data_IF_504360021857
#
_entry.id   IF_504360021857
#
_cell.length_a   1.000
_cell.length_b   1.000
_cell.length_c   1.000
_cell.angle_alpha   90.00
_cell.angle_beta   90.00
_cell.angle_gamma   90.00
#
_symmetry.space_group_name_H-M   'P 1'
#
loop_
_entity.id
_entity.type
_entity.pdbx_description
1 polymer ?
#
# COMPACT_ATOMS: atom_id res chain seq x y z
N UNK A 1 -33.38 7.34 2.90
CA UNK A 1 -31.64 7.11 3.40
C UNK A 1 -31.25 8.56 3.70
N UNK A 2 -31.30 9.45 5.11
CA UNK A 2 -30.79 10.76 5.19
C UNK A 2 -29.44 10.68 5.36
N UNK A 3 -28.68 11.04 4.66
CA UNK A 3 -27.14 11.69 4.18
C UNK A 3 -26.99 13.17 5.37
N UNK A 4 -27.30 13.10 6.26
CA UNK A 4 -26.70 14.81 7.08
C UNK A 4 -25.55 14.80 6.94
N UNK A 5 -24.86 15.71 5.78
CA UNK A 5 -23.90 16.71 6.11
C UNK A 5 -23.48 17.43 6.92
N UNK A 6 -22.75 16.99 7.28
CA UNK A 6 -22.13 18.63 8.43
C UNK A 6 -21.73 20.19 7.90
N UNK A 7 -22.46 21.10 8.21
CA UNK A 7 -21.96 21.79 7.77
C UNK A 7 -20.34 22.26 8.15
N UNK A 8 -19.52 23.01 7.55
CA UNK A 8 -18.24 23.83 8.65
C UNK A 8 -17.28 23.86 7.72
N UNK A 9 -17.26 24.09 6.24
CA UNK A 9 -16.61 25.35 5.86
C UNK A 9 -16.70 26.15 5.47
N UNK A 10 -16.53 27.43 6.26
CA UNK A 10 -17.13 28.81 5.30
C UNK A 10 -15.34 28.95 4.89
N UNK A 11 -15.57 29.41 3.09
CA UNK A 11 -14.46 29.68 2.85
C UNK A 11 -14.91 31.28 2.62
N UNK A 12 -13.82 32.33 3.13
CA UNK A 12 -13.68 33.46 2.81
C UNK A 12 -13.14 34.13 1.97
N UNK A 13 -14.19 34.11 1.15
CA UNK A 13 -14.04 34.86 -0.42
C UNK A 13 -13.89 36.64 -0.14
N UNK A 14 -13.52 37.24 -0.66
CA UNK A 14 -13.00 38.87 -0.52
C UNK A 14 -13.51 39.68 -0.53
N UNK A 15 -13.02 40.70 0.18
CA UNK A 15 -14.02 41.74 -0.05
C UNK A 15 -13.35 42.84 -0.65
N UNK A 16 -13.53 42.98 -1.62
CA UNK A 16 -14.20 44.13 -2.33
C UNK A 16 -14.87 45.55 -2.12
N UNK A 17 -14.37 46.53 -2.35
CA UNK A 17 -14.84 47.76 -1.76
C UNK A 17 -16.05 48.13 -2.73
N UNK A 18 -17.62 49.14 -2.55
CA UNK A 18 -16.98 50.33 -2.93
C UNK A 18 -17.67 51.42 -2.17
N UNK A 19 -17.15 52.47 -2.85
CA UNK A 19 -18.32 53.53 -2.13
C UNK A 19 -19.14 54.23 -2.38
N UNK A 20 -19.81 55.11 -0.94
CA UNK A 20 -20.77 56.08 -1.54
C UNK A 20 -22.21 56.33 -0.55
N UNK A 21 -22.31 57.42 -0.77
CA UNK A 21 -23.60 57.98 -0.90
C UNK A 21 -24.53 57.84 1.20
N UNK A 22 -24.50 59.27 1.74
CA UNK A 22 -25.40 59.31 3.03
C UNK A 22 -26.42 60.05 2.76
N UNK A 23 -27.49 60.21 3.09
CA UNK A 23 -28.04 61.56 3.39
C UNK A 23 -28.95 61.32 4.81
N UNK A 24 -28.52 62.57 5.71
CA UNK A 24 -28.74 62.94 6.79
C UNK A 24 -30.87 63.51 6.74
N UNK A 25 -31.10 63.99 7.84
CA UNK A 25 -31.52 65.00 8.13
C UNK A 25 -31.77 65.71 9.61
N UNK A 26 -31.57 66.76 9.48
CA UNK A 26 -31.12 67.82 10.30
C UNK A 26 -31.98 68.29 11.61
N UNK A 27 -31.42 68.86 12.52
CA UNK A 27 -31.62 69.76 13.40
C UNK A 27 -30.94 70.60 13.91
N UNK A 28 -30.63 71.52 13.88
CA UNK A 28 -29.88 72.94 14.76
C UNK A 28 -30.73 74.36 14.91
N UNK A 29 -30.31 75.02 16.00
CA UNK A 29 -29.70 75.23 17.13
C UNK A 29 -29.44 75.95 17.79
N UNK A 30 -28.99 75.65 19.20
CA UNK A 30 -28.90 76.50 19.78
C UNK A 30 -27.41 76.93 21.06
N UNK A 31 -26.89 77.14 20.67
CA UNK A 31 -25.70 78.02 21.66
C UNK A 31 -25.96 79.27 21.93
N UNK A 32 -26.20 80.10 22.63
CA UNK A 32 -24.10 80.19 23.49
C UNK A 32 -23.66 80.20 25.13
N UNK A 33 -22.74 79.68 25.29
CA UNK A 33 -21.64 80.72 25.46
C UNK A 33 -20.45 79.95 26.55
N UNK A 34 -19.39 80.00 25.48
CA UNK A 34 -17.42 80.44 25.43
C UNK A 34 -16.91 79.53 27.46
N UNK A 35 -16.28 78.75 27.30
CA UNK A 35 -14.57 78.28 27.22
C UNK A 35 -14.40 78.14 28.56
N UNK A 36 -13.67 77.12 29.19
CA UNK A 36 -12.28 76.90 28.43
C UNK A 36 -11.59 75.00 27.71
N UNK A 37 -11.36 75.00 26.84
CA UNK A 37 -10.43 74.16 27.30
C UNK A 37 -9.18 73.58 28.28
N UNK A 38 -9.48 72.75 28.98
CA UNK A 38 -8.87 72.18 30.47
C UNK A 38 -7.51 70.88 28.85
N UNK A 39 -6.96 71.47 28.32
CA UNK A 39 -5.73 70.36 28.03
C UNK A 39 -5.49 69.58 29.47
N UNK A 40 -5.31 68.09 29.60
CA UNK A 40 -4.69 67.94 31.15
C UNK A 40 -3.25 67.71 30.66
N UNK A 41 -2.68 68.63 31.26
CA UNK A 41 -1.58 68.60 31.28
C UNK A 41 -0.37 67.03 31.62
N UNK A 42 0.11 66.87 30.98
CA UNK A 42 1.24 65.58 31.01
C UNK A 42 1.21 65.25 33.04
N UNK A 43 0.61 64.24 33.17
CA UNK A 43 0.72 64.63 34.94
C UNK A 43 2.23 63.50 34.99
N UNK A 44 3.22 64.55 35.13
CA UNK A 44 4.88 64.00 35.61
C UNK A 44 4.82 63.09 36.49
N UNK A 45 4.57 61.59 35.85
CA UNK A 45 4.26 60.47 36.95
C UNK A 45 5.27 59.49 36.72
N UNK A 46 6.62 60.96 38.05
CA UNK A 46 7.36 60.04 38.41
C UNK A 46 7.23 59.33 39.77
N UNK A 47 6.12 58.78 40.08
CA UNK A 47 5.99 58.57 41.50
C UNK A 47 6.42 57.15 41.66
N UNK A 48 7.09 57.16 42.27
CA UNK A 48 8.23 56.25 43.03
C UNK A 48 7.41 55.74 44.95
N UNK A 49 5.92 55.79 44.33
CA UNK A 49 5.05 55.39 45.12
C UNK A 49 4.43 54.00 45.39
N UNK A 50 4.78 53.28 45.97
CA UNK A 50 5.27 51.49 46.27
C UNK A 50 3.83 51.07 45.54
N UNK A 51 3.12 50.10 44.79
CA UNK A 51 2.44 49.83 44.03
C UNK A 51 1.82 49.10 45.60
N UNK A 52 0.33 49.51 45.79
CA UNK A 52 -0.78 49.22 47.06
C UNK A 52 -0.81 47.58 46.27
N UNK A 53 -1.19 46.68 47.59
CA UNK A 53 -1.57 45.59 47.77
C UNK A 53 -2.14 45.32 46.34
N UNK A 54 -3.25 45.50 45.82
CA UNK A 54 -3.57 45.32 43.89
C UNK A 54 -2.90 45.19 43.46
N UNK A 55 -1.55 46.36 43.06
CA UNK A 55 -0.77 45.95 42.64
C UNK A 55 0.16 44.65 42.23
N UNK A 56 1.28 44.47 43.69
CA UNK A 56 1.78 43.31 43.66
C UNK A 56 0.97 42.44 43.44
N UNK A 57 -0.16 42.10 43.89
CA UNK A 57 -1.42 40.32 43.81
C UNK A 57 -0.88 40.62 41.89
N UNK A 58 -1.51 41.67 40.92
CA UNK A 58 -1.75 42.17 39.71
C UNK A 58 -0.12 41.20 39.29
N UNK A 59 0.70 41.42 40.03
CA UNK A 59 2.37 41.04 39.16
C UNK A 59 2.45 39.85 39.46
N UNK A 60 2.11 39.22 40.71
CA UNK A 60 2.44 37.82 40.98
C UNK A 60 1.34 36.86 39.98
N UNK A 61 -0.09 37.14 39.99
CA UNK A 61 -0.89 36.58 38.97
C UNK A 61 -0.36 36.64 37.53
N UNK A 62 0.82 37.57 37.27
CA UNK A 62 1.16 37.85 35.56
C UNK A 62 2.29 36.76 36.00
N UNK A 63 3.13 36.75 36.78
CA UNK A 63 4.25 35.93 37.00
C UNK A 63 3.89 34.40 37.01
N UNK A 64 2.95 34.26 38.00
CA UNK A 64 2.02 32.79 37.67
C UNK A 64 1.87 32.35 36.33
N UNK A 65 1.14 33.07 36.12
CA UNK A 65 0.45 32.87 34.51
C UNK A 65 1.62 32.77 33.58
N UNK A 66 2.74 33.43 33.38
CA UNK A 66 4.33 33.24 32.40
C UNK A 66 4.88 32.11 32.72
N UNK A 67 4.94 31.71 34.42
CA UNK A 67 5.37 30.46 34.80
C UNK A 67 4.49 29.24 34.27
N UNK A 68 3.24 29.45 34.12
CA UNK A 68 2.68 28.52 34.01
C UNK A 68 2.17 28.21 32.71
N UNK A 69 2.53 29.41 31.39
CA UNK A 69 2.88 29.05 30.36
C UNK A 69 3.91 28.58 29.82
N UNK A 70 4.74 29.05 30.46
CA UNK A 70 6.75 28.14 30.16
C UNK A 70 6.51 26.74 30.36
N UNK A 71 5.74 26.32 31.48
CA UNK A 71 5.79 25.29 32.04
C UNK A 71 5.44 24.22 30.24
N UNK A 72 3.79 24.53 30.44
CA UNK A 72 3.08 23.96 29.53
C UNK A 72 4.00 24.11 28.08
N UNK A 73 4.34 24.56 28.09
CA UNK A 73 5.55 25.14 26.62
C UNK A 73 6.37 24.15 26.22
N UNK A 74 7.56 24.40 27.92
CA UNK A 74 8.22 22.78 27.66
C UNK A 74 8.18 21.52 27.94
N UNK A 75 6.78 21.21 28.45
CA UNK A 75 6.48 19.77 28.42
C UNK A 75 5.62 19.72 26.89
N UNK A 76 5.02 20.44 26.56
CA UNK A 76 4.49 20.09 24.94
C UNK A 76 5.81 20.27 24.07
N UNK A 77 6.99 20.82 24.34
CA UNK A 77 7.85 20.43 23.39
C UNK A 77 8.19 19.20 23.57
N UNK A 78 8.91 19.09 24.81
CA UNK A 78 9.08 17.79 25.65
C UNK A 78 8.18 16.47 24.87
N UNK A 79 7.43 16.51 24.66
CA UNK A 79 6.17 15.42 24.07
C UNK A 79 6.52 15.38 22.66
N UNK A 80 6.36 16.82 21.78
CA UNK A 80 6.78 16.64 20.80
C UNK A 80 8.44 16.10 20.22
N UNK A 81 9.17 16.18 21.34
CA UNK A 81 10.70 15.03 20.97
C UNK A 81 10.10 13.87 20.91
N UNK A 82 9.58 13.44 22.43
CA UNK A 82 9.36 11.77 22.14
C UNK A 82 8.63 11.20 20.80
N UNK A 83 7.50 12.46 20.72
CA UNK A 83 6.68 11.60 19.27
C UNK A 83 7.35 11.80 18.10
N UNK A 84 8.33 12.44 18.02
CA UNK A 84 9.32 12.45 16.95
C UNK A 84 10.54 11.00 17.11
N UNK A 85 10.95 11.41 18.06
CA UNK A 85 11.92 10.03 18.29
C UNK A 85 11.43 8.59 18.29
N UNK A 86 9.65 8.74 18.41
CA UNK A 86 9.25 7.07 18.29
C UNK A 86 8.65 7.49 17.08
N UNK A 87 8.50 8.02 16.49
CA UNK A 87 7.51 8.16 15.03
C UNK A 87 9.30 7.88 14.11
N UNK A 88 10.81 8.37 14.36
CA UNK A 88 11.73 7.85 13.78
C UNK A 88 11.70 5.99 14.18
N UNK A 89 11.91 5.76 15.21
CA UNK A 89 12.00 4.34 15.69
C UNK A 89 11.37 3.18 14.70
N UNK A 90 9.65 3.74 14.60
CA UNK A 90 8.55 2.75 13.91
C UNK A 90 9.03 3.40 12.15
N UNK A 91 9.27 4.07 12.34
CA UNK A 91 9.85 4.43 10.33
C UNK A 91 11.53 3.48 10.25
N UNK A 92 12.29 3.31 11.17
CA UNK A 92 13.07 3.08 10.59
C UNK A 92 12.59 1.22 10.70
N UNK A 93 12.40 0.72 11.81
CA UNK A 93 11.87 -0.84 11.75
C UNK A 93 10.92 -1.03 10.33
N UNK A 94 9.94 -0.03 10.10
CA UNK A 94 9.25 -0.27 8.73
C UNK A 94 10.26 -0.10 7.17
N UNK A 95 11.01 0.59 7.42
CA UNK A 95 12.03 0.69 6.47
C UNK A 95 12.64 -0.79 6.55
N UNK A 96 13.36 -1.16 7.50
CA UNK A 96 14.00 -2.65 7.94
C UNK A 96 13.15 -4.00 7.51
N UNK A 97 12.15 -3.67 7.79
CA UNK A 97 11.24 -4.95 6.90
C UNK A 97 10.56 -4.74 5.99
N UNK A 98 10.70 -3.55 5.13
CA UNK A 98 10.17 -2.91 3.62
C UNK A 98 11.71 -4.01 3.10
N UNK A 99 12.51 -3.48 3.58
CA UNK A 99 13.63 -4.09 2.65
C UNK A 99 13.93 -5.59 2.85
N UNK A 100 13.55 -6.38 4.18
CA UNK A 100 13.42 -7.25 4.13
C UNK A 100 12.48 -8.07 3.56
N UNK A 101 11.27 -8.00 3.29
CA UNK A 101 10.09 -8.17 2.48
C UNK A 101 10.65 -7.85 1.00
N UNK A 102 11.10 -7.39 0.78
CA UNK A 102 11.65 -6.87 -0.75
C UNK A 102 12.99 -8.16 -1.00
N UNK A 103 13.83 -7.91 -0.11
CA UNK A 103 14.88 -8.65 -0.26
C UNK A 103 14.06 -10.50 -0.50
N UNK A 104 13.30 -11.19 0.83
CA UNK A 104 12.54 -11.85 0.42
C UNK A 104 11.75 -12.25 -1.45
N UNK A 105 11.24 -10.98 -1.74
CA UNK A 105 10.29 -11.00 -2.75
C UNK A 105 11.65 -11.16 -3.92
N UNK A 106 12.01 -10.52 -3.89
CA UNK A 106 13.01 -10.65 -5.21
C UNK A 106 14.07 -12.15 -5.13
N UNK A 107 14.10 -13.07 -4.30
CA UNK A 107 15.04 -14.08 -3.56
C UNK A 107 13.63 -15.21 -4.21
N UNK A 108 12.28 -15.02 -3.89
CA UNK A 108 11.39 -16.40 -4.71
C UNK A 108 10.63 -16.36 -5.75
N UNK A 109 11.30 -14.43 -6.30
CA UNK A 109 11.20 -14.16 -8.17
C UNK A 109 11.93 -15.21 -9.00
N UNK A 110 13.68 -14.98 -8.31
CA UNK A 110 14.94 -15.68 -9.05
C UNK A 110 14.54 -17.17 -8.64
N UNK A 111 13.99 -17.92 -7.82
CA UNK A 111 13.38 -19.12 -7.47
C UNK A 111 12.63 -19.85 -8.23
N UNK A 112 11.42 -19.17 -8.75
CA UNK A 112 10.47 -19.10 -9.33
C UNK A 112 10.71 -19.13 -11.06
N UNK A 113 11.32 -18.40 -11.37
CA UNK A 113 12.26 -18.03 -12.80
C UNK A 113 13.00 -18.91 -12.93
N UNK A 114 13.95 -19.91 -12.00
CA UNK A 114 14.91 -20.54 -12.16
C UNK A 114 13.97 -22.15 -12.33
N UNK A 115 12.60 -22.39 -11.83
CA UNK A 115 12.25 -22.99 -11.73
C UNK A 115 11.50 -23.50 -12.74
N UNK A 116 10.60 -22.31 -13.11
CA UNK A 116 10.04 -22.10 -14.60
C UNK A 116 11.02 -22.47 -16.04
N UNK A 117 12.36 -21.66 -16.14
CA UNK A 117 13.32 -22.38 -17.08
C UNK A 117 13.72 -23.30 -16.92
N UNK A 118 14.09 -24.44 -15.75
CA UNK A 118 13.82 -25.67 -15.59
C UNK A 118 12.73 -26.50 -16.18
N UNK A 119 11.94 -26.24 -15.57
CA UNK A 119 10.65 -27.07 -16.02
C UNK A 119 10.25 -27.21 -18.29
N UNK A 120 10.78 -25.55 -18.42
CA UNK A 120 10.88 -25.41 -19.99
C UNK A 120 12.03 -25.82 -20.75
N UNK A 121 13.27 -26.23 -20.31
CA UNK A 121 14.19 -26.92 -20.56
C UNK A 121 14.73 -27.73 -20.17
N UNK A 122 14.17 -28.67 -19.28
CA UNK A 122 14.78 -29.89 -18.50
C UNK A 122 16.00 -29.61 -18.16
N UNK A 123 16.55 -28.63 -18.02
CA UNK A 123 17.86 -28.50 -17.34
C UNK A 123 17.37 -28.45 -15.66
N UNK A 124 18.01 -29.41 -14.32
CA UNK A 124 17.64 -29.11 -13.28
C UNK A 124 18.14 -27.82 -12.65
N UNK A 125 17.12 -27.35 -11.56
CA UNK A 125 17.07 -25.83 -10.57
C UNK A 125 18.33 -26.00 -10.50
N UNK A 126 19.18 -27.05 -9.71
CA UNK A 126 20.39 -26.77 -9.41
C UNK A 126 21.46 -26.97 -10.06
N UNK A 127 21.68 -26.86 -11.32
CA UNK A 127 22.43 -26.18 -12.41
C UNK A 127 22.36 -25.34 -12.93
N UNK A 128 21.20 -24.26 -12.97
CA UNK A 128 20.64 -23.19 -13.73
C UNK A 128 21.23 -22.17 -12.13
N UNK A 129 21.23 -23.06 -10.97
CA UNK A 129 21.88 -22.13 -9.95
C UNK A 129 22.87 -21.59 -9.77
N UNK A 130 23.85 -22.62 -10.31
CA UNK A 130 25.65 -22.06 -10.87
C UNK A 130 25.83 -23.40 -9.84
N UNK A 131 27.47 -23.25 -9.90
CA UNK A 131 28.01 -24.14 -9.13
C UNK A 131 28.54 -23.91 -7.88
N UNK A 132 27.71 -22.70 -6.64
CA UNK A 132 27.52 -22.97 -5.47
C UNK A 132 29.08 -22.84 -4.64
N UNK A 133 29.08 -23.36 -3.63
CA UNK A 133 30.52 -23.26 -2.93
C UNK A 133 31.42 -24.91 -3.66
N UNK A 134 30.52 -25.80 -4.29
CA UNK A 134 31.32 -27.20 -4.38
C UNK A 134 31.34 -27.07 -5.89
N UNK A 135 32.60 -26.52 -6.61
CA UNK A 135 32.80 -26.90 -7.28
C UNK A 135 33.22 -28.34 -8.49
N UNK A 136 32.99 -29.00 -7.53
CA UNK A 136 33.54 -30.59 -8.18
C UNK A 136 32.31 -31.55 -7.92
N UNK A 137 31.46 -31.02 -7.35
CA UNK A 137 30.43 -31.66 -7.03
C UNK A 137 29.41 -31.16 -8.11
N UNK A 138 29.44 -29.90 -8.60
CA UNK A 138 28.80 -29.14 -9.11
C UNK A 138 29.16 -29.80 -10.54
N UNK A 139 30.27 -29.56 -11.13
CA UNK A 139 30.67 -30.23 -12.29
C UNK A 139 30.69 -31.95 -12.29
N UNK A 140 30.47 -32.64 -11.40
CA UNK A 140 29.60 -34.28 -11.58
C UNK A 140 28.20 -34.22 -12.02
N UNK A 141 27.53 -33.34 -11.62
CA UNK A 141 26.29 -32.73 -11.47
C UNK A 141 25.86 -32.75 -12.83
N UNK A 142 26.76 -31.58 -13.60
CA UNK A 142 26.53 -31.39 -15.38
C UNK A 142 26.94 -32.83 -15.42
N UNK A 143 27.86 -33.54 -15.74
CA UNK A 143 28.06 -34.79 -16.60
C UNK A 143 27.23 -35.59 -16.28
N UNK A 144 26.40 -35.93 -14.69
CA UNK A 144 25.54 -36.97 -14.80
C UNK A 144 24.34 -36.19 -15.40
N UNK A 145 23.86 -35.59 -15.53
CA UNK A 145 22.59 -34.41 -16.36
C UNK A 145 23.05 -34.72 -18.07
N UNK A 146 24.31 -34.60 -18.84
CA UNK A 146 25.14 -34.64 -20.17
C UNK A 146 24.52 -36.37 -20.47
N UNK A 147 25.00 -37.33 -19.65
CA UNK A 147 25.26 -38.42 -19.66
C UNK A 147 23.56 -39.10 -19.85
N UNK A 148 22.61 -38.63 -18.70
CA UNK A 148 21.21 -38.78 -18.98
C UNK A 148 20.16 -38.36 -19.71
N UNK A 149 20.62 -37.30 -20.59
CA UNK A 149 20.68 -36.26 -21.98
C UNK A 149 21.01 -37.62 -23.13
N UNK A 150 21.87 -38.51 -22.97
CA UNK A 150 22.47 -39.73 -23.83
C UNK A 150 22.29 -40.59 -23.63
N UNK A 151 21.44 -40.75 -23.12
CA UNK A 151 20.55 -42.21 -22.54
C UNK A 151 19.05 -41.64 -22.96
N UNK A 152 19.03 -41.75 -24.28
CA UNK A 152 17.85 -41.32 -25.04
C UNK A 152 17.46 -42.98 -24.97
N UNK A 153 15.90 -43.13 -24.80
CA UNK A 153 15.49 -44.70 -24.84
C UNK A 153 15.61 -45.65 -26.16
N UNK A 154 16.70 -46.38 -26.64
CA UNK A 154 16.31 -47.09 -27.71
C UNK A 154 14.98 -47.35 -27.47
N UNK A 155 14.22 -46.95 -28.85
CA UNK A 155 12.87 -47.18 -29.40
C UNK A 155 12.70 -48.53 -29.08
N UNK A 156 12.10 -49.46 -28.43
CA UNK A 156 11.27 -50.61 -28.51
C UNK A 156 11.42 -50.71 -30.37
N UNK A 157 12.50 -51.97 -30.73
CA UNK A 157 12.74 -52.24 -31.87
C UNK A 157 10.71 -52.79 -32.35
N UNK A 158 10.51 -51.98 -32.68
CA UNK A 158 8.95 -52.52 -33.77
C UNK A 158 9.26 -53.30 -34.66
N UNK A 159 8.90 -54.66 -34.88
CA UNK A 159 8.78 -55.95 -35.70
C UNK A 159 7.70 -55.32 -36.93
N UNK A 160 8.35 -54.32 -37.85
CA UNK A 160 6.71 -53.96 -38.76
C UNK A 160 6.85 -55.29 -39.76
N UNK A 161 5.41 -55.73 -39.65
CA UNK A 161 4.94 -56.60 -40.66
C UNK A 161 4.17 -55.66 -42.15
N UNK A 162 4.57 -56.07 -42.85
CA UNK A 162 4.28 -55.98 -44.24
C UNK A 162 2.57 -56.25 -44.89
N UNK A 163 1.97 -54.64 -45.26
CA UNK A 163 0.75 -54.88 -45.28
C UNK A 163 0.24 -56.18 -46.61
N UNK A 164 -0.76 -56.51 -45.98
CA UNK A 164 -2.40 -57.29 -46.98
C UNK A 164 -3.81 -56.64 -46.43
N UNK A 165 -4.39 -56.84 -47.27
CA UNK A 165 -5.31 -55.91 -47.41
C UNK A 165 -6.49 -56.77 -46.51
N UNK A 166 -7.87 -56.57 -45.93
CA UNK A 166 -9.02 -57.32 -45.33
C UNK A 166 -9.01 -57.77 -44.37
N UNK A 167 -9.11 -56.96 -43.21
CA UNK A 167 -9.61 -57.35 -42.13
C UNK A 167 -9.70 -56.50 -40.85
N UNK A 168 -10.82 -55.23 -40.84
CA UNK A 168 -10.90 -54.86 -39.61
C UNK A 168 -11.44 -54.68 -38.63
N UNK A 169 -10.59 -54.54 -37.88
CA UNK A 169 -10.77 -53.86 -36.01
C UNK A 169 -9.30 -53.01 -35.63
N UNK A 170 -9.98 -51.74 -36.68
CA UNK A 170 -9.27 -50.65 -35.84
C UNK A 170 -8.29 -50.15 -34.67
N UNK A 171 -7.04 -49.52 -36.06
CA UNK A 171 -6.92 -48.48 -34.90
C UNK A 171 -7.37 -47.44 -36.05
N UNK A 172 -8.02 -46.42 -35.83
CA UNK A 172 -7.43 -44.73 -35.40
C UNK A 172 -7.45 -44.32 -34.89
N UNK A 173 -6.94 -42.54 -34.46
CA UNK A 173 -7.28 -41.33 -34.30
C UNK A 173 -8.90 -41.57 -33.49
N UNK A 174 -8.92 -41.09 -32.30
CA UNK A 174 -10.54 -40.80 -32.06
C UNK A 174 -11.29 -39.78 -32.39
N UNK A 175 -11.75 -39.85 -33.74
CA UNK A 175 -12.46 -38.50 -33.12
C UNK A 175 -13.91 -38.70 -32.84
N UNK A 176 -14.36 -37.88 -32.05
CA UNK A 176 -15.62 -38.07 -31.50
C UNK A 176 -15.71 -38.96 -30.16
N UNK A 177 -14.86 -39.09 -29.20
CA UNK A 177 -14.98 -39.05 -27.94
C UNK A 177 -15.98 -38.22 -27.09
N UNK A 178 -17.08 -38.78 -26.65
CA UNK A 178 -18.05 -37.94 -25.98
C UNK A 178 -17.23 -36.92 -24.75
N UNK A 179 -17.51 -36.17 -24.09
CA UNK A 179 -16.81 -35.39 -23.20
C UNK A 179 -17.26 -36.67 -21.71
N UNK A 180 -18.09 -37.59 -21.96
CA UNK A 180 -18.61 -38.62 -20.89
C UNK A 180 -17.54 -39.40 -20.74
N UNK A 181 -17.16 -40.10 -21.72
CA UNK A 181 -16.16 -40.96 -21.95
C UNK A 181 -14.86 -40.46 -21.63
N UNK A 182 -14.54 -39.59 -21.98
CA UNK A 182 -13.76 -38.87 -21.54
C UNK A 182 -12.83 -38.17 -19.70
N UNK A 183 -14.22 -38.07 -19.19
CA UNK A 183 -14.35 -38.28 -17.39
C UNK A 183 -13.79 -39.56 -17.06
N UNK A 184 -14.56 -40.80 -17.37
CA UNK A 184 -14.61 -42.07 -17.32
C UNK A 184 -13.16 -42.54 -17.49
N UNK A 185 -12.55 -42.08 -18.79
CA UNK A 185 -11.01 -42.25 -19.18
C UNK A 185 -10.14 -42.08 -17.98
N UNK A 186 -10.19 -40.49 -17.41
CA UNK A 186 -9.52 -39.59 -16.51
C UNK A 186 -10.13 -40.46 -15.13
N UNK A 187 -10.79 -40.58 -14.56
CA UNK A 187 -10.90 -41.41 -13.27
C UNK A 187 -10.46 -42.37 -13.36
N UNK A 188 -10.35 -42.99 -14.51
CA UNK A 188 -9.68 -44.66 -14.66
C UNK A 188 -8.73 -44.69 -14.66
N UNK A 189 -7.77 -43.82 -15.22
CA UNK A 189 -6.28 -43.33 -14.96
C UNK A 189 -6.07 -42.75 -13.73
N UNK A 190 -7.14 -42.32 -13.08
CA UNK A 190 -6.58 -41.84 -11.52
C UNK A 190 -6.26 -40.35 -11.70
N UNK A 191 -6.98 -39.71 -13.31
CA UNK A 191 -6.44 -37.67 -13.60
C UNK A 191 -6.98 -37.64 -13.48
N UNK A 192 -7.45 -37.12 -11.68
CA UNK A 192 -8.38 -36.29 -11.13
C UNK A 192 -8.82 -35.01 -11.00
N UNK A 193 -7.19 -34.41 -12.00
CA UNK A 193 -7.42 -33.02 -12.07
C UNK A 193 -8.08 -32.46 -13.34
N UNK A 194 -7.44 -33.54 -14.80
CA UNK A 194 -8.15 -33.53 -16.02
C UNK A 194 -9.64 -33.60 -15.78
N UNK A 195 -10.02 -34.82 -14.82
CA UNK A 195 -11.93 -35.42 -14.61
C UNK A 195 -12.62 -34.39 -14.54
N UNK A 196 -12.15 -33.27 -13.11
CA UNK A 196 -13.07 -32.36 -12.55
C UNK A 196 -13.03 -31.12 -13.92
N UNK A 197 -11.68 -30.79 -14.47
CA UNK A 197 -11.95 -29.69 -15.69
C UNK A 197 -13.09 -30.12 -16.85
N UNK A 198 -13.10 -31.47 -17.30
CA UNK A 198 -14.25 -32.26 -17.95
C UNK A 198 -15.48 -31.56 -17.12
N UNK A 199 -15.74 -32.57 -15.83
CA UNK A 199 -16.69 -32.29 -15.21
C UNK A 199 -17.33 -30.43 -15.69
N UNK A 200 -16.26 -29.48 -15.03
CA UNK A 200 -16.95 -28.23 -14.75
C UNK A 200 -17.27 -27.68 -16.62
N UNK A 201 -16.66 -28.28 -17.38
CA UNK A 201 -17.09 -27.97 -19.34
C UNK A 201 -17.99 -28.48 -19.87
N UNK A 202 -18.73 -29.57 -18.54
CA UNK A 202 -19.83 -30.47 -18.93
C UNK A 202 -21.03 -29.27 -18.64
N UNK A 203 -20.89 -28.85 -17.41
CA UNK A 203 -21.60 -28.14 -16.57
C UNK A 203 -21.50 -27.30 -17.06
N UNK A 204 -20.77 -26.07 -17.38
CA UNK A 204 -21.03 -24.96 -18.56
C UNK A 204 -21.91 -25.18 -20.20
N UNK A 205 -21.11 -25.95 -19.88
CA UNK A 205 -22.33 -26.57 -21.65
C UNK A 205 -23.58 -27.04 -21.49
N UNK A 206 -24.13 -27.30 -20.02
CA UNK A 206 -25.42 -27.67 -20.11
C UNK A 206 -26.35 -26.27 -19.48
N UNK A 207 -25.61 -25.61 -18.53
CA UNK A 207 -25.86 -24.25 -18.10
C UNK A 207 -26.46 -23.27 -19.31
N UNK A 208 -25.53 -23.69 -20.91
CA UNK A 208 -25.71 -22.79 -21.98
C UNK A 208 -26.98 -23.14 -22.88
N UNK A 209 -27.13 -24.47 -22.43
CA UNK A 209 -28.81 -25.45 -23.17
C UNK A 209 -29.57 -25.39 -22.42
N UNK A 210 -29.92 -24.45 -21.19
CA UNK A 210 -31.28 -24.58 -20.51
C UNK A 210 -31.55 -23.27 -20.81
#
# INVERSE_FOLDING_TARGET
MHKKLMPWVRLIEAVETPAGAAPTPAIDPKDPAANPTTEPKPADATSEKPLGEAGKAALDREREARRSADKRASELEARVHQLEDAGKTEAQKQADELKRTQSELETLRGEKARLEVASATGVPVDLLAGPGDDLDAYAQALNAWRDKQSEKPAAPAVDTPSPSPSGVTGQPVQPNRTVDELIAAAEKNGDLATAKQLKLMKLDALRRTS
#
